data_IF_465054999492
#
_entry.id   IF_465054999492
#
_cell.length_a   1.000
_cell.length_b   1.000
_cell.length_c   1.000
_cell.angle_alpha   90.00
_cell.angle_beta   90.00
_cell.angle_gamma   90.00
#
_symmetry.space_group_name_H-M   'P 1'
#
loop_
_entity.id
_entity.type
_entity.pdbx_description
1 polymer ?
#
# COMPACT_ATOMS: atom_id res chain seq x y z
N UNK A 1 -13.05 -34.59 -7.59
CA UNK A 1 -13.99 -35.21 -6.30
C UNK A 1 -14.62 -33.52 -6.04
N UNK A 2 -15.93 -33.82 -5.65
CA UNK A 2 -17.07 -32.87 -5.56
C UNK A 2 -16.45 -32.97 -3.48
N UNK A 3 -15.96 -31.77 -3.07
CA UNK A 3 -15.59 -31.70 -1.63
C UNK A 3 -17.68 -31.90 -0.82
N UNK A 4 -17.51 -32.62 -0.50
CA UNK A 4 -19.22 -32.38 0.88
C UNK A 4 -19.48 -31.00 1.41
N UNK A 5 -20.17 -30.60 1.80
CA UNK A 5 -20.48 -29.22 2.44
C UNK A 5 -20.45 -29.38 3.95
N UNK A 6 -20.46 -30.48 4.02
CA UNK A 6 -19.68 -31.06 5.70
C UNK A 6 -18.28 -30.95 5.91
N UNK A 7 -17.19 -31.03 4.80
CA UNK A 7 -15.73 -31.23 4.89
C UNK A 7 -15.62 -29.15 4.81
N UNK A 8 -16.35 -28.73 4.45
CA UNK A 8 -16.06 -27.09 4.38
C UNK A 8 -16.47 -26.97 5.66
N UNK A 9 -15.27 -26.57 6.77
CA UNK A 9 -15.23 -25.55 8.08
C UNK A 9 -14.66 -23.85 7.39
N UNK A 10 -14.73 -22.87 8.85
CA UNK A 10 -13.63 -21.99 8.52
C UNK A 10 -12.53 -21.84 8.17
N UNK A 11 -12.06 -22.88 9.10
CA UNK A 11 -10.14 -23.17 8.39
C UNK A 11 -10.22 -23.65 7.11
N UNK A 12 -10.32 -24.57 6.56
CA UNK A 12 -10.90 -24.57 5.45
C UNK A 12 -10.87 -23.35 4.08
N UNK A 13 -12.18 -22.88 4.48
CA UNK A 13 -12.79 -22.00 3.95
C UNK A 13 -11.23 -20.17 4.08
N UNK A 14 -10.37 -20.44 5.37
CA UNK A 14 -9.55 -19.38 5.46
C UNK A 14 -8.20 -20.16 4.67
N UNK A 15 -8.21 -21.19 4.39
CA UNK A 15 -6.96 -21.84 3.66
C UNK A 15 -7.14 -21.93 2.42
N UNK A 16 -8.16 -21.55 2.18
CA UNK A 16 -8.71 -21.59 0.39
C UNK A 16 -8.82 -20.37 0.12
N UNK A 17 -9.03 -19.35 0.52
CA UNK A 17 -9.25 -18.27 0.45
C UNK A 17 -8.07 -16.84 0.96
N UNK A 18 -7.22 -16.91 1.76
CA UNK A 18 -6.56 -16.06 2.09
C UNK A 18 -4.80 -15.96 1.92
N UNK A 19 -4.10 -17.69 1.79
CA UNK A 19 -3.07 -17.45 1.67
C UNK A 19 -2.20 -17.38 0.52
N UNK A 20 -3.19 -17.05 -0.73
CA UNK A 20 -2.83 -16.91 -2.12
C UNK A 20 -3.15 -15.58 -2.66
N UNK A 21 -3.57 -15.10 -1.89
CA UNK A 21 -5.00 -13.62 -2.85
C UNK A 21 -3.51 -12.60 -2.72
N UNK A 22 -2.64 -12.43 -1.66
CA UNK A 22 -1.73 -11.41 -1.56
C UNK A 22 -0.46 -12.23 -3.11
N UNK A 23 -0.26 -13.23 -3.05
CA UNK A 23 1.51 -13.54 -3.99
C UNK A 23 1.08 -13.37 -5.46
N UNK A 24 -0.71 -14.29 -5.35
CA UNK A 24 -1.10 -13.70 -6.80
C UNK A 24 -1.28 -12.33 -7.37
N UNK A 25 -1.72 -10.93 -6.72
CA UNK A 25 -1.07 -10.12 -7.23
C UNK A 25 -0.27 -9.31 -7.52
N UNK A 26 0.79 -9.54 -6.54
CA UNK A 26 2.34 -9.73 -6.74
C UNK A 26 2.69 -10.33 -8.47
N UNK A 27 2.25 -11.55 -8.25
CA UNK A 27 2.70 -12.34 -9.89
C UNK A 27 2.08 -11.86 -11.14
N UNK A 28 0.56 -11.71 -10.80
CA UNK A 28 -0.11 -10.45 -11.86
C UNK A 28 0.60 -9.32 -12.49
N UNK A 29 0.99 -8.51 -11.33
CA UNK A 29 1.77 -7.04 -11.63
C UNK A 29 3.09 -7.29 -12.27
N UNK A 30 3.70 -8.40 -11.40
CA UNK A 30 5.28 -8.79 -11.88
C UNK A 30 5.16 -8.95 -13.65
N UNK A 31 4.32 -10.12 -13.82
CA UNK A 31 4.16 -10.68 -15.23
C UNK A 31 3.19 -9.66 -15.81
N UNK A 32 2.59 -8.82 -15.98
CA UNK A 32 2.07 -8.12 -16.77
C UNK A 32 3.27 -7.21 -17.92
N UNK A 33 3.34 -7.39 -18.67
CA UNK A 33 3.20 -6.74 -19.76
C UNK A 33 2.38 -5.46 -20.40
N UNK A 34 2.97 -4.32 -20.11
CA UNK A 34 2.06 -3.39 -20.82
C UNK A 34 2.19 -2.71 -21.87
N UNK A 35 1.19 -2.70 -22.91
CA UNK A 35 1.71 -2.19 -24.32
C UNK A 35 1.93 -0.77 -23.96
N UNK A 36 2.50 -0.51 -25.55
CA UNK A 36 3.03 1.14 -25.70
C UNK A 36 2.25 1.67 -25.77
N UNK A 37 2.28 3.10 -25.25
CA UNK A 37 1.01 3.58 -25.34
C UNK A 37 0.48 4.10 -24.38
N UNK A 38 0.23 2.48 -23.47
CA UNK A 38 -0.77 2.53 -22.20
C UNK A 38 -0.19 2.70 -20.83
N UNK A 39 -0.63 2.67 -19.67
CA UNK A 39 -0.29 2.04 -18.61
C UNK A 39 -1.01 1.41 -17.83
N UNK A 40 -0.60 0.24 -17.48
CA UNK A 40 -1.55 -0.73 -15.94
C UNK A 40 -1.77 0.45 -14.37
N UNK A 41 -2.86 -0.03 -14.28
CA UNK A 41 -3.16 0.67 -13.02
C UNK A 41 -3.85 -0.74 -12.20
N UNK A 42 -3.27 -1.33 -10.82
CA UNK A 42 -3.81 -1.75 -9.97
C UNK A 42 -4.43 -1.28 -8.70
N UNK A 43 -5.80 -1.02 -8.38
CA UNK A 43 -5.88 -1.04 -7.27
C UNK A 43 -6.19 -1.82 -5.97
N UNK A 44 -4.88 -1.40 -4.96
CA UNK A 44 -4.67 -2.44 -3.82
C UNK A 44 -5.35 -2.35 -2.66
N UNK A 45 -6.70 -1.83 -2.65
CA UNK A 45 -7.33 -1.21 -1.38
C UNK A 45 -7.14 0.28 -0.88
N UNK A 46 -8.18 0.18 -0.14
CA UNK A 46 -7.97 1.79 0.21
C UNK A 46 -7.45 2.63 -0.57
N UNK A 47 -6.78 3.49 -0.32
CA UNK A 47 -6.36 4.49 -1.70
C UNK A 47 -4.89 4.16 -2.50
N UNK A 48 -4.38 2.94 -1.93
CA UNK A 48 -3.58 2.57 -2.58
C UNK A 48 -3.51 1.84 -3.84
N UNK A 49 -2.37 2.43 -4.99
CA UNK A 49 -2.61 2.27 -6.08
C UNK A 49 -0.94 1.82 -6.74
N UNK A 50 -0.80 0.75 -7.64
CA UNK A 50 0.21 0.35 -8.63
C UNK A 50 -0.03 0.54 -9.97
N UNK A 51 0.56 1.21 -10.55
CA UNK A 51 1.18 2.01 -11.87
C UNK A 51 2.69 1.28 -11.97
N UNK A 52 1.87 0.72 -13.49
CA UNK A 52 3.28 0.29 -14.08
C UNK A 52 3.27 0.79 -15.65
N UNK A 53 4.09 1.10 -16.19
CA UNK A 53 4.49 1.46 -17.68
C UNK A 53 4.91 0.76 -18.51
N UNK A 54 4.75 0.84 -19.91
CA UNK A 54 5.49 -0.18 -21.03
C UNK A 54 6.89 -0.14 -20.91
N UNK A 55 7.47 0.54 -19.83
CA UNK A 55 8.80 1.13 -19.69
C UNK A 55 9.45 -0.14 -18.66
N UNK A 56 8.06 -0.45 -17.93
CA UNK A 56 8.35 -1.14 -16.96
C UNK A 56 8.71 -0.34 -15.36
N UNK A 57 8.41 0.68 -15.52
CA UNK A 57 8.51 1.78 -14.31
C UNK A 57 7.65 1.66 -13.44
N UNK A 58 7.69 1.14 -12.09
CA UNK A 58 6.65 0.80 -11.10
C UNK A 58 6.54 1.57 -10.18
N UNK A 59 4.97 2.12 -9.87
CA UNK A 59 4.86 3.51 -9.02
C UNK A 59 4.23 2.94 -8.06
N UNK A 60 4.75 3.19 -6.58
CA UNK A 60 3.78 2.45 -5.57
C UNK A 60 2.77 3.79 -4.92
N UNK A 61 2.04 4.08 -4.81
CA UNK A 61 1.40 5.35 -4.38
C UNK A 61 0.49 4.63 -3.11
N UNK A 62 0.55 5.12 -1.76
CA UNK A 62 -0.77 4.93 -0.47
C UNK A 62 -0.79 3.68 0.12
N UNK A 63 0.19 2.81 -0.31
CA UNK A 63 0.06 1.43 -0.05
C UNK A 63 -0.38 1.26 1.38
N UNK A 64 -1.64 0.72 2.13
CA UNK A 64 -1.81 0.54 3.25
C UNK A 64 -1.67 -0.69 3.66
N UNK A 65 -0.73 -1.99 4.37
CA UNK A 65 -0.55 -3.30 4.98
C UNK A 65 -0.78 -2.85 6.05
N UNK A 66 -1.55 -2.26 7.21
CA UNK A 66 -1.13 -2.25 8.49
C UNK A 66 -2.28 -2.79 9.18
N UNK A 67 -3.05 -3.46 9.48
CA UNK A 67 -4.26 -3.53 10.54
C UNK A 67 -5.12 -2.66 10.81
N UNK A 68 -5.16 -1.29 10.70
CA UNK A 68 -5.47 0.31 11.50
C UNK A 68 -5.12 0.04 12.73
N UNK A 69 -5.91 1.15 13.60
CA UNK A 69 -4.95 1.04 15.01
C UNK A 69 -5.70 0.15 15.71
N UNK A 70 -5.67 -0.43 16.96
CA UNK A 70 -6.10 -1.08 17.57
C UNK A 70 -7.03 -0.24 18.96
N UNK A 71 -7.88 -0.59 19.01
CA UNK A 71 -8.75 0.48 20.15
C UNK A 71 -8.12 -0.87 21.76
N UNK A 72 -8.14 0.63 22.20
CA UNK A 72 -7.66 0.48 23.51
C UNK A 72 -8.81 -0.17 24.51
N UNK A 73 -8.36 -1.18 25.14
CA UNK A 73 -8.93 -1.58 26.14
C UNK A 73 -10.81 -2.05 26.44
N UNK A 74 -11.53 -0.85 26.07
CA UNK A 74 -12.76 -0.48 25.97
C UNK A 74 -12.99 -0.59 24.70
N UNK A 75 -12.75 -0.96 23.70
CA UNK A 75 -12.86 -1.18 22.16
C UNK A 75 -13.26 -0.05 21.51
N UNK A 76 -12.86 1.63 22.01
CA UNK A 76 -12.56 2.97 21.81
C UNK A 76 -11.69 2.86 20.85
N UNK A 77 -12.04 3.86 19.75
CA UNK A 77 -10.65 4.86 19.19
C UNK A 77 -10.31 5.99 20.08
N UNK A 78 -9.04 5.86 19.88
CA UNK A 78 -8.48 7.15 20.98
C UNK A 78 -8.65 8.66 20.26
N UNK A 79 -8.46 8.71 19.06
CA UNK A 79 -8.61 9.40 18.16
C UNK A 79 -9.01 9.21 16.50
N UNK A 80 -10.59 9.69 16.09
CA UNK A 80 -11.15 8.66 15.43
C UNK A 80 -10.94 8.51 14.02
N UNK A 81 -10.24 7.56 13.58
CA UNK A 81 -9.93 7.92 12.32
C UNK A 81 -11.17 8.45 11.13
N UNK A 82 -10.01 9.40 10.51
CA UNK A 82 -10.90 10.03 9.21
C UNK A 82 -12.03 9.67 8.27
N UNK A 83 -11.41 8.16 8.17
CA UNK A 83 -12.53 7.04 7.16
C UNK A 83 -13.94 6.79 7.43
N UNK A 84 -13.63 6.94 9.43
CA UNK A 84 -15.01 6.43 9.83
C UNK A 84 -15.66 7.35 10.36
N UNK A 85 -15.26 8.32 10.41
CA UNK A 85 -15.94 9.57 10.26
C UNK A 85 -16.70 10.10 9.11
N UNK A 86 -16.26 9.74 8.02
CA UNK A 86 -16.70 10.08 6.62
C UNK A 86 -17.63 8.68 6.19
N UNK A 87 -17.77 7.45 6.57
CA UNK A 87 -18.68 6.61 6.07
C UNK A 87 -19.56 7.47 7.47
N UNK A 88 -19.80 8.05 8.48
CA UNK A 88 -21.30 8.24 9.71
C UNK A 88 -21.36 7.24 11.06
N UNK A 89 -19.89 6.69 11.10
CA UNK A 89 -20.08 5.74 12.48
C UNK A 89 -19.74 6.91 13.24
N UNK A 90 -20.84 6.74 13.94
CA UNK A 90 -20.49 8.05 15.23
C UNK A 90 -20.08 7.53 16.74
N UNK A 91 -20.24 6.18 16.97
CA UNK A 91 -18.99 5.40 17.87
C UNK A 91 -18.85 4.19 18.22
N UNK A 92 -17.37 4.47 18.95
CA UNK A 92 -17.11 2.86 19.41
C UNK A 92 -16.98 1.95 18.67
N UNK A 93 -16.58 2.56 17.30
CA UNK A 93 -16.31 0.93 15.77
C UNK A 93 -14.43 1.13 16.41
N UNK A 94 -14.38 -0.49 16.49
CA UNK A 94 -12.67 -0.77 15.95
C UNK A 94 -12.62 -0.18 15.04
N UNK A 95 -11.20 0.24 14.73
CA UNK A 95 -10.81 1.08 13.89
C UNK A 95 -10.14 -0.40 13.20
N UNK A 96 -10.62 -1.31 12.52
CA UNK A 96 -10.15 -2.65 12.25
C UNK A 96 -10.21 -2.39 10.36
N UNK A 97 -9.20 -2.99 9.96
CA UNK A 97 -8.86 -2.81 8.33
C UNK A 97 -10.58 -3.40 7.86
N UNK A 98 -10.84 -3.06 6.92
CA UNK A 98 -11.66 -3.69 6.43
C UNK A 98 -11.82 -4.79 4.82
N UNK A 99 -10.71 -3.74 4.43
CA UNK A 99 -10.55 -4.13 2.83
C UNK A 99 -9.07 -5.46 3.05
N UNK A 100 -9.67 -5.98 2.40
CA UNK A 100 -8.90 -7.39 2.36
C UNK A 100 -7.20 -7.38 2.00
N UNK A 101 -5.96 -7.68 2.42
CA UNK A 101 -5.04 -7.68 2.31
C UNK A 101 -4.63 -8.34 0.71
N UNK A 102 -5.03 -7.41 -0.25
CA UNK A 102 -4.38 -8.08 -1.57
C UNK A 102 -3.17 -8.51 -2.38
N UNK A 103 -2.42 -7.81 -1.83
CA UNK A 103 -0.90 -7.60 -1.77
C UNK A 103 -0.20 -8.41 -0.95
N UNK A 104 1.04 -9.03 -0.92
CA UNK A 104 1.90 -9.29 0.29
C UNK A 104 2.58 -8.12 -0.11
N UNK A 105 3.04 -6.92 0.85
CA UNK A 105 4.55 -5.98 0.51
C UNK A 105 5.31 -6.43 0.96
N UNK A 106 5.78 -7.86 1.13
CA UNK A 106 7.63 -8.30 1.59
C UNK A 106 7.80 -9.47 0.29
N UNK A 107 6.64 -9.69 -1.12
CA UNK A 107 6.89 -10.11 -1.92
C UNK A 107 7.18 -9.21 -3.19
N UNK A 108 6.82 -7.61 -3.28
CA UNK A 108 7.38 -6.92 -3.94
C UNK A 108 8.65 -7.11 -4.39
N UNK A 109 9.05 -6.63 -5.48
CA UNK A 109 10.45 -7.11 -5.99
C UNK A 109 10.75 -5.83 -7.00
N UNK A 110 9.77 -5.11 -7.50
CA UNK A 110 10.38 -4.03 -8.69
C UNK A 110 8.96 -2.43 -8.10
N UNK A 111 9.69 -2.20 -7.54
CA UNK A 111 9.06 -0.52 -7.43
C UNK A 111 10.68 0.67 -7.49
N UNK A 112 10.29 1.39 -8.20
CA UNK A 112 10.91 2.47 -8.64
C UNK A 112 10.41 3.46 -7.27
N UNK A 113 9.81 3.96 -7.46
CA UNK A 113 9.22 4.93 -6.48
C UNK A 113 8.27 4.57 -5.37
N UNK A 114 7.70 4.77 -4.44
CA UNK A 114 6.80 4.85 -3.36
C UNK A 114 6.88 5.93 -3.40
N UNK A 115 5.43 6.30 -3.22
CA UNK A 115 4.97 7.60 -3.32
C UNK A 115 3.69 7.93 -2.39
N UNK A 116 4.06 8.86 -1.68
CA UNK A 116 3.02 8.89 -0.26
C UNK A 116 2.52 10.46 0.10
N UNK A 117 0.90 10.42 0.17
CA UNK A 117 0.30 11.71 0.00
C UNK A 117 0.36 12.28 0.99
N UNK A 118 0.43 11.90 2.27
CA UNK A 118 -0.05 12.34 3.28
C UNK A 118 0.65 11.60 4.77
N UNK A 119 0.74 11.94 6.34
CA UNK A 119 1.30 11.54 6.79
C UNK A 119 0.34 10.41 7.89
N UNK A 120 -0.96 9.97 7.30
CA UNK A 120 -1.95 9.33 8.06
C UNK A 120 -1.63 7.78 7.88
N UNK A 121 -1.70 6.91 8.79
CA UNK A 121 -1.42 5.36 8.75
C UNK A 121 -2.05 4.51 7.60
N UNK A 122 -2.72 5.33 7.44
CA UNK A 122 -3.83 4.48 5.98
C UNK A 122 -3.05 4.62 4.84
N UNK A 123 -1.99 6.04 4.45
CA UNK A 123 -1.68 6.37 3.62
C UNK A 123 0.12 6.00 3.66
N UNK A 124 0.65 6.61 4.94
CA UNK A 124 2.16 6.16 4.91
C UNK A 124 2.24 5.15 6.79
N UNK A 125 2.12 3.67 5.79
CA UNK A 125 2.36 2.54 6.85
C UNK A 125 3.62 2.03 6.56
N UNK A 126 4.06 1.64 7.86
CA UNK A 126 5.98 1.67 7.59
C UNK A 126 5.90 -0.08 7.66
N UNK A 127 4.54 -0.79 6.98
CA UNK A 127 5.10 -2.20 6.48
C UNK A 127 5.46 -2.29 4.65
N UNK A 128 4.81 -1.04 4.84
CA UNK A 128 5.06 -0.97 2.72
C UNK A 128 6.52 -0.12 2.65
N UNK A 129 6.54 0.72 3.79
CA UNK A 129 8.21 1.72 3.20
C UNK A 129 9.31 0.49 3.85
N UNK A 130 9.12 -0.33 4.86
CA UNK A 130 10.24 -1.57 5.55
C UNK A 130 10.53 -2.38 3.92
N UNK A 131 9.10 -2.90 3.36
CA UNK A 131 9.45 -3.64 2.43
C UNK A 131 10.16 -3.84 1.01
N UNK A 132 9.71 -1.85 0.46
CA UNK A 132 10.36 -1.35 -0.33
C UNK A 132 11.27 -0.77 -0.10
N UNK A 133 11.77 -0.43 0.89
CA UNK A 133 13.15 -0.15 1.51
C UNK A 133 14.24 -1.32 1.60
N UNK A 134 13.37 -2.87 2.05
CA UNK A 134 14.42 -4.33 1.93
C UNK A 134 14.85 -4.29 0.22
N UNK A 135 13.65 -4.83 -0.62
CA UNK A 135 13.42 -5.41 -1.75
C UNK A 135 13.82 -4.72 -2.97
N UNK A 136 13.80 -3.65 -2.75
CA UNK A 136 14.04 -2.45 -3.57
C UNK A 136 15.02 -1.30 -3.43
N UNK A 137 16.13 -1.67 -3.48
CA UNK A 137 17.39 -0.79 -3.20
C UNK A 137 17.36 0.29 -3.64
N UNK A 138 17.21 0.14 -5.13
CA UNK A 138 17.32 1.80 -5.79
C UNK A 138 15.93 2.53 -5.43
N UNK A 139 14.65 2.37 -5.45
CA UNK A 139 13.43 2.87 -5.17
C UNK A 139 13.50 4.19 -4.38
N UNK A 140 13.07 5.18 -4.90
CA UNK A 140 12.96 6.56 -4.01
C UNK A 140 11.56 6.57 -3.22
N UNK A 141 11.66 7.22 -2.60
CA UNK A 141 10.38 7.69 -1.30
C UNK A 141 10.43 9.31 -1.46
N UNK A 142 8.86 9.87 -2.25
CA UNK A 142 8.53 10.55 -2.35
C UNK A 142 7.45 10.80 -1.60
N UNK A 143 7.29 12.27 -1.17
CA UNK A 143 5.77 12.71 -0.30
C UNK A 143 6.37 13.93 0.33
N UNK A 144 5.47 14.79 0.77
CA UNK A 144 5.32 16.19 1.67
C UNK A 144 6.79 15.98 2.56
N UNK A 145 7.23 17.14 3.20
CA UNK A 145 8.49 17.01 3.98
C UNK A 145 7.93 16.36 5.72
N UNK A 146 6.60 16.32 6.05
CA UNK A 146 6.44 15.42 7.00
C UNK A 146 6.56 13.87 6.69
N UNK A 147 6.16 13.44 5.02
CA UNK A 147 6.10 12.18 5.29
C UNK A 147 7.61 11.62 5.32
N UNK A 148 8.82 12.80 4.37
CA UNK A 148 9.91 12.47 4.57
C UNK A 148 10.45 12.03 5.32
N UNK A 149 10.44 13.44 6.38
CA UNK A 149 10.83 13.28 8.04
C UNK A 149 10.89 11.72 8.65
N UNK A 150 9.63 11.68 8.55
CA UNK A 150 8.93 10.20 9.18
C UNK A 150 9.43 8.79 8.58
N UNK A 151 9.76 8.65 7.22
CA UNK A 151 10.79 7.86 6.66
C UNK A 151 12.09 7.61 7.18
N UNK A 152 12.82 8.96 7.17
CA UNK A 152 14.08 9.08 7.59
C UNK A 152 14.26 9.04 9.28
N UNK A 153 13.09 8.95 10.35
CA UNK A 153 13.17 8.60 11.44
C UNK A 153 12.74 6.71 11.65
N UNK A 154 12.47 6.24 10.49
CA UNK A 154 12.21 5.03 10.12
C UNK A 154 13.34 4.73 9.85
N UNK A 155 14.42 4.95 9.46
CA UNK A 155 15.57 4.51 9.39
C UNK A 155 15.77 4.57 7.69
N UNK A 156 14.80 5.37 7.02
CA UNK A 156 15.17 5.23 5.09
C UNK A 156 16.21 5.71 5.11
N UNK A 157 17.46 6.07 4.53
CA UNK A 157 18.30 6.95 4.07
C UNK A 157 18.05 7.97 3.34
N UNK A 158 18.71 9.54 3.69
CA UNK A 158 18.27 10.36 3.04
C UNK A 158 18.18 10.85 1.53
N UNK A 159 19.27 10.07 1.02
CA UNK A 159 19.85 9.85 -0.24
C UNK A 159 18.56 9.29 -1.10
N UNK A 160 17.65 8.45 -0.38
CA UNK A 160 16.65 7.76 -1.16
C UNK A 160 15.10 8.53 -1.02
N UNK A 161 15.20 9.61 -0.03
CA UNK A 161 13.98 10.43 -0.06
C UNK A 161 14.22 11.40 -1.01
N UNK A 162 12.56 11.79 -1.30
CA UNK A 162 13.01 12.82 -2.29
C UNK A 162 11.16 14.11 -1.43
N UNK A 163 11.31 15.30 -1.08
CA UNK A 163 10.52 16.20 -0.73
C UNK A 163 9.80 16.57 -2.15
N UNK A 164 8.47 16.49 -2.32
CA UNK A 164 7.97 17.07 -3.42
C UNK A 164 6.79 18.44 -2.45
N UNK A 165 6.74 19.09 -2.95
CA UNK A 165 5.46 20.17 -2.93
C UNK A 165 4.56 20.80 -3.84
N UNK A 166 3.79 21.56 -3.59
CA UNK A 166 2.22 21.72 -4.47
C UNK A 166 3.14 22.53 -5.82
N UNK A 167 3.23 22.31 -6.91
CA UNK A 167 3.58 22.84 -8.05
C UNK A 167 5.22 21.85 -8.58
N UNK A 168 5.44 21.12 -7.70
CA UNK A 168 6.80 20.78 -8.03
C UNK A 168 6.40 19.33 -9.00
N UNK A 169 7.52 18.53 -9.78
CA UNK A 169 7.32 17.54 -10.41
C UNK A 169 9.05 17.05 -10.09
N UNK A 170 8.72 15.22 -9.63
CA UNK A 170 10.21 14.53 -10.01
C UNK A 170 9.74 13.39 -10.61
N UNK A 171 11.11 13.42 -11.22
CA UNK A 171 11.22 12.51 -12.82
C UNK A 171 11.22 11.24 -11.93
N UNK A 172 10.96 9.90 -12.40
CA UNK A 172 10.99 8.50 -12.08
C UNK A 172 11.30 7.68 -13.51
N UNK A 173 12.16 7.46 -14.19
CA UNK A 173 12.44 7.18 -15.04
C UNK A 173 11.20 7.54 -16.90
N UNK A 174 11.02 7.36 -16.83
CA UNK A 174 9.64 7.86 -17.84
C UNK A 174 8.14 8.66 -17.44
N UNK A 175 8.05 8.42 -15.78
CA UNK A 175 7.20 9.18 -14.84
C UNK A 175 7.33 10.32 -14.53
N UNK A 176 6.69 11.41 -14.59
CA UNK A 176 6.52 12.62 -13.67
C UNK A 176 5.31 12.31 -12.61
N UNK A 177 6.10 12.47 -11.24
CA UNK A 177 5.34 12.71 -10.54
C UNK A 177 5.37 14.12 -10.33
N UNK A 178 3.74 14.41 -9.85
CA UNK A 178 3.56 15.94 -9.92
C UNK A 178 2.74 15.91 -8.73
N UNK A 179 3.12 17.07 -7.60
CA UNK A 179 2.25 16.92 -6.63
C UNK A 179 0.99 18.65 -7.15
N UNK A 180 -0.03 18.41 -6.62
CA UNK A 180 -1.20 19.49 -6.72
C UNK A 180 -1.66 20.41 -5.68
#
# INVERSE_FOLDING_TARGET
MSKSIHEITKESWLKATFPEWGTYLNEEINQTNVLQGTVALWWLGCTGIWLKTHENTNILCDLWCGTGKQTHGNGLMKNGHQMMRMSGCQKMQPNLRTQPFVIDPFEIKEVDALVVTHIHSDHLDIHTAAAVHQNCPKALFIGPKEVVKTWQRWGVPAEKTRVIEPGQEIKVNDVNVVAL
#
